data_IF_151679849816
#
_entry.id   IF_151679849816
#
_cell.length_a   1.000
_cell.length_b   1.000
_cell.length_c   1.000
_cell.angle_alpha   90.00
_cell.angle_beta   90.00
_cell.angle_gamma   90.00
#
_symmetry.space_group_name_H-M   'P 1'
#
loop_
_entity.id
_entity.type
_entity.pdbx_description
1 polymer ?
#
# COMPACT_ATOMS: atom_id res chain seq x y z
N UNK A 1 19.64 8.85 10.27
CA UNK A 1 17.62 9.50 9.83
C UNK A 1 17.15 8.25 10.15
N UNK A 2 15.78 8.21 11.25
CA UNK A 2 15.21 7.29 11.01
C UNK A 2 13.84 7.38 9.47
N UNK A 3 14.22 6.24 9.20
CA UNK A 3 13.57 5.99 8.26
C UNK A 3 11.52 6.26 8.63
N UNK A 4 10.97 6.92 7.92
CA UNK A 4 9.90 7.18 8.54
C UNK A 4 9.10 5.84 7.86
N UNK A 5 8.11 5.09 8.60
CA UNK A 5 7.35 4.23 7.95
C UNK A 5 5.92 5.16 7.47
N UNK A 6 5.97 4.23 6.56
CA UNK A 6 4.48 4.82 5.55
C UNK A 6 3.36 4.17 6.60
N UNK A 7 2.24 4.95 6.68
CA UNK A 7 1.14 4.45 7.68
C UNK A 7 0.43 3.77 6.46
N UNK A 8 -0.96 2.76 6.40
CA UNK A 8 -1.74 2.52 5.79
C UNK A 8 -2.12 3.27 4.29
N UNK A 9 -2.86 4.61 5.46
CA UNK A 9 -3.89 5.81 4.90
C UNK A 9 -2.46 6.54 3.90
N UNK A 10 -1.54 6.46 4.38
CA UNK A 10 -0.39 6.96 3.43
C UNK A 10 -0.09 6.51 2.45
N UNK A 11 0.52 5.11 2.34
CA UNK A 11 0.65 4.36 1.43
C UNK A 11 -0.46 4.34 0.61
N UNK A 12 -1.80 4.39 1.01
CA UNK A 12 -3.03 4.09 -0.03
C UNK A 12 -3.47 5.71 -0.44
N UNK A 13 -3.11 6.33 -0.17
CA UNK A 13 -3.30 7.59 -0.83
C UNK A 13 -1.50 7.63 -2.26
N UNK A 14 -1.08 7.07 -1.85
CA UNK A 14 0.04 7.34 -2.77
C UNK A 14 -0.36 6.45 -3.93
N UNK A 15 -0.63 5.07 -3.19
CA UNK A 15 -1.28 3.91 -4.47
C UNK A 15 -2.24 4.71 -5.26
N UNK A 16 -3.06 5.53 -4.85
CA UNK A 16 -3.95 6.15 -5.70
C UNK A 16 -3.39 7.83 -6.56
N UNK A 17 -2.69 8.11 -6.43
CA UNK A 17 -1.48 8.98 -7.21
C UNK A 17 -0.87 8.12 -8.14
N UNK A 18 -0.56 7.13 -7.69
CA UNK A 18 0.51 6.08 -9.12
C UNK A 18 -0.74 6.17 -9.93
N UNK A 19 -1.95 5.29 -9.25
CA UNK A 19 -2.96 5.26 -10.38
C UNK A 19 -3.90 6.27 -11.30
N UNK A 20 -3.43 7.45 -10.16
CA UNK A 20 -4.23 8.56 -11.73
C UNK A 20 -3.15 8.86 -12.73
N UNK A 21 -1.70 8.62 -12.44
CA UNK A 21 -0.36 9.06 -13.07
C UNK A 21 -0.54 8.13 -14.63
N UNK A 22 -0.54 6.48 -13.80
CA UNK A 22 -0.85 5.40 -15.07
C UNK A 22 -2.52 5.89 -15.84
N UNK A 23 -2.97 6.00 -15.49
CA UNK A 23 -4.68 6.62 -16.36
C UNK A 23 -4.30 7.32 -17.24
N UNK A 24 -3.51 9.05 -16.90
CA UNK A 24 -3.29 9.48 -17.58
C UNK A 24 -2.57 9.49 -18.63
N UNK A 25 -2.16 8.00 -18.81
CA UNK A 25 -0.85 7.89 -20.11
C UNK A 25 -0.44 8.78 -20.88
N UNK A 26 0.25 9.41 -19.67
CA UNK A 26 1.31 10.73 -19.88
C UNK A 26 2.90 10.25 -19.38
N UNK A 27 2.65 9.05 -18.82
CA UNK A 27 4.40 8.55 -18.74
C UNK A 27 4.93 7.68 -19.86
N UNK A 28 6.08 7.86 -19.97
CA UNK A 28 6.85 6.68 -20.60
C UNK A 28 6.67 5.26 -19.84
N UNK A 29 7.37 4.44 -21.04
CA UNK A 29 7.84 3.13 -20.54
C UNK A 29 8.74 2.96 -19.23
N UNK A 30 9.58 3.58 -19.15
CA UNK A 30 10.61 4.06 -18.15
C UNK A 30 9.98 4.05 -16.53
N UNK A 31 9.19 5.64 -16.88
CA UNK A 31 8.53 5.74 -15.74
C UNK A 31 7.38 4.97 -15.36
N UNK A 32 7.25 4.43 -16.02
CA UNK A 32 5.76 3.69 -15.74
C UNK A 32 6.11 2.47 -15.04
N UNK A 33 7.50 2.02 -15.55
CA UNK A 33 8.18 0.76 -14.68
C UNK A 33 8.45 1.01 -13.74
N UNK A 34 8.96 2.15 -13.61
CA UNK A 34 9.47 2.84 -12.20
C UNK A 34 8.05 2.85 -10.87
N UNK A 35 7.21 3.48 -11.82
CA UNK A 35 5.75 3.82 -10.73
C UNK A 35 5.29 2.36 -10.49
N UNK A 36 5.56 1.28 -11.33
CA UNK A 36 4.33 -0.12 -11.14
C UNK A 36 5.54 -0.95 -9.85
N UNK A 37 6.96 -0.34 -9.89
CA UNK A 37 7.85 -0.41 -9.03
C UNK A 37 7.62 -0.28 -7.46
N UNK A 38 7.16 0.98 -7.44
CA UNK A 38 6.58 1.99 -5.98
C UNK A 38 5.17 1.38 -5.84
N UNK A 39 4.13 0.98 -6.82
CA UNK A 39 3.00 0.55 -6.43
C UNK A 39 3.40 -0.81 -5.58
N UNK A 40 3.92 -1.47 -5.89
CA UNK A 40 4.17 -2.96 -5.39
C UNK A 40 4.67 -2.68 -4.62
N UNK A 41 5.61 -2.07 -4.49
CA UNK A 41 5.98 -1.79 -2.36
C UNK A 41 5.08 -1.41 -1.55
N UNK A 42 4.16 0.06 -1.81
CA UNK A 42 2.84 -0.50 -1.26
C UNK A 42 2.02 -0.66 -0.85
N UNK A 43 1.92 -1.88 -1.94
CA UNK A 43 0.70 -3.05 -2.00
C UNK A 43 0.90 -3.83 -0.94
N UNK A 44 2.42 -3.98 -0.63
CA UNK A 44 3.36 -4.73 0.01
C UNK A 44 2.85 -4.32 1.61
N UNK A 45 3.00 -2.95 1.60
CA UNK A 45 3.03 -2.22 3.18
C UNK A 45 1.32 -2.85 3.36
N UNK A 46 0.42 -2.31 2.46
CA UNK A 46 -0.94 -2.12 2.83
C UNK A 46 -1.29 -3.55 2.84
N UNK A 47 -1.02 -4.52 2.46
CA UNK A 47 -1.05 -6.24 2.72
C UNK A 47 -0.44 -6.43 4.11
N UNK A 48 0.57 -5.97 4.74
CA UNK A 48 0.75 -6.20 5.52
C UNK A 48 0.00 -5.65 6.73
N UNK A 49 -0.46 -4.34 6.74
CA UNK A 49 -1.23 -3.30 7.73
C UNK A 49 -2.06 -4.44 7.78
N UNK A 50 -3.46 -4.73 6.58
CA UNK A 50 -4.25 -5.53 6.68
C UNK A 50 -4.53 -6.56 7.43
N UNK A 51 -3.24 -7.78 7.38
CA UNK A 51 -3.01 -9.00 8.01
C UNK A 51 -2.91 -9.00 9.01
N UNK A 52 -1.94 -7.47 9.57
CA UNK A 52 -2.08 -7.67 11.28
C UNK A 52 -3.38 -6.84 11.86
N UNK A 53 -3.78 -6.28 11.65
CA UNK A 53 -5.25 -6.05 11.57
C UNK A 53 -6.79 -7.42 11.40
N UNK A 54 -6.28 -8.00 10.81
CA UNK A 54 -7.34 -8.87 10.65
C UNK A 54 -7.06 -10.16 11.34
N UNK A 55 -5.45 -10.25 12.26
CA UNK A 55 -5.21 -11.17 12.89
C UNK A 55 -5.39 -10.69 14.33
N UNK A 56 -5.53 -9.85 14.54
CA UNK A 56 -6.09 -9.19 15.79
C UNK A 56 -7.56 -8.93 15.87
N UNK A 57 -8.38 -9.18 14.70
CA UNK A 57 -9.68 -9.18 14.87
C UNK A 57 -10.17 -10.85 15.19
N UNK A 58 -9.29 -11.48 14.79
CA UNK A 58 -9.46 -12.95 14.72
C UNK A 58 -9.41 -13.33 16.24
N UNK A 59 -8.06 -12.92 16.70
CA UNK A 59 -7.86 -13.31 17.87
C UNK A 59 -9.53 -12.78 18.99
N UNK A 60 -9.58 -11.51 19.10
CA UNK A 60 -10.81 -10.73 19.75
C UNK A 60 -12.12 -11.35 19.69
N UNK A 61 -11.97 -12.11 18.07
CA UNK A 61 -13.46 -13.29 17.85
C UNK A 61 -13.17 -14.58 18.86
N UNK A 62 -12.25 -14.99 18.58
CA UNK A 62 -11.76 -15.99 19.44
C UNK A 62 -12.02 -15.90 20.65
N UNK A 63 -11.55 -15.52 21.67
CA UNK A 63 -12.08 -14.41 22.73
C UNK A 63 -13.04 -14.15 23.13
N UNK A 64 -14.12 -14.00 22.22
CA UNK A 64 -15.38 -13.84 22.46
C UNK A 64 -16.12 -15.12 22.51
N UNK A 65 -15.92 -15.92 21.84
CA UNK A 65 -16.67 -17.52 21.51
C UNK A 65 -15.98 -18.06 22.94
#
# INVERSE_FOLDING_TARGET
MAEKKLSYKEAFARLEEIEALIESNRLDVDDLSEKLKEASALLKICKEKLFSVNEETKKILEEIN
#
